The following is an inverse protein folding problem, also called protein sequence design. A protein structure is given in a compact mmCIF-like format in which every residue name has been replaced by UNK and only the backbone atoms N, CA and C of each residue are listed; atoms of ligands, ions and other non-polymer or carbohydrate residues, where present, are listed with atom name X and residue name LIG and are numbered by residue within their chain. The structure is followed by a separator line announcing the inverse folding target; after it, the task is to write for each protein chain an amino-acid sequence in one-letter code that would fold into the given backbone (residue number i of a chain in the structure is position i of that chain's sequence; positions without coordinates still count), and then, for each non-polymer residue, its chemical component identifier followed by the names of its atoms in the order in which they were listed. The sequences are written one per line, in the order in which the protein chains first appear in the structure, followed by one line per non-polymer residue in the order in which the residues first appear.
data_IF_900227047996
#
_entry.id   IF_900227047996
#
_cell.length_a   1.000
_cell.length_b   1.000
_cell.length_c   1.000
_cell.angle_alpha   90.00
_cell.angle_beta   90.00
_cell.angle_gamma   90.00
#
_symmetry.space_group_name_H-M   'P 1'
#
loop_
_entity.id
_entity.type
_entity.pdbx_description
1 polymer ?
#
# COMPACT_ATOMS: atom_id res chain seq x y z
N UNK A 1 3.21 -6.82 -38.83
CA UNK A 1 1.99 -6.45 -37.55
C UNK A 1 1.21 -6.89 -36.54
N UNK A 2 1.16 -8.93 -36.70
CA UNK A 2 1.01 -9.93 -35.39
C UNK A 2 1.65 -9.01 -34.10
N UNK A 3 3.04 -9.40 -34.40
CA UNK A 3 4.30 -8.90 -33.42
C UNK A 3 4.09 -7.63 -32.10
N UNK A 4 3.54 -6.59 -32.72
CA UNK A 4 3.15 -5.55 -32.37
C UNK A 4 2.22 -5.35 -31.05
N UNK A 5 1.20 -6.17 -31.38
CA UNK A 5 -0.24 -6.39 -30.51
C UNK A 5 0.02 -7.07 -29.51
N UNK A 6 0.72 -7.73 -29.47
CA UNK A 6 1.27 -9.19 -28.21
C UNK A 6 2.26 -8.28 -26.95
N UNK A 7 3.32 -7.31 -27.80
CA UNK A 7 3.55 -6.80 -26.94
C UNK A 7 2.93 -5.93 -26.36
N UNK A 8 2.01 -4.66 -26.35
CA UNK A 8 1.07 -4.11 -26.08
C UNK A 8 -0.32 -4.43 -24.91
N UNK A 9 -0.30 -5.80 -24.68
CA UNK A 9 -1.24 -6.91 -23.59
C UNK A 9 -0.26 -6.60 -22.64
N UNK A 10 1.07 -6.94 -22.83
CA UNK A 10 1.33 -7.09 -21.65
C UNK A 10 1.43 -6.35 -20.58
N UNK A 11 1.70 -4.53 -20.81
CA UNK A 11 1.45 -3.37 -20.13
C UNK A 11 0.51 -3.04 -19.67
N UNK A 12 -1.12 -3.63 -19.60
CA UNK A 12 -2.23 -3.17 -18.44
C UNK A 12 -2.23 -3.71 -17.86
N UNK A 13 -1.00 -3.26 -16.51
CA UNK A 13 -1.58 -3.29 -15.31
C UNK A 13 -2.79 -3.01 -14.49
N UNK A 14 -2.98 -3.77 -13.70
CA UNK A 14 -4.53 -3.64 -12.98
C UNK A 14 -4.56 -2.48 -11.94
N UNK A 15 -5.12 -1.63 -12.21
CA UNK A 15 -5.83 0.16 -11.57
C UNK A 15 -5.05 -0.14 -10.08
N UNK A 16 -3.77 0.08 -9.40
CA UNK A 16 -3.60 -0.13 -7.92
C UNK A 16 -4.88 1.33 -6.96
N UNK A 17 -5.03 -0.01 -6.48
CA UNK A 17 -5.84 1.08 -5.40
C UNK A 17 -5.17 0.27 -3.74
N UNK A 18 -4.93 0.98 -2.69
CA UNK A 18 -4.35 0.42 -1.51
C UNK A 18 -5.97 0.31 -0.82
N UNK A 19 -5.02 -0.93 0.14
CA UNK A 19 -5.76 -1.70 0.96
C UNK A 19 -5.26 -1.56 2.09
N UNK A 20 -6.19 -1.05 3.42
CA UNK A 20 -5.47 -0.84 4.50
C UNK A 20 -6.42 -1.63 5.50
N UNK A 21 -5.64 -2.13 6.47
CA UNK A 21 -6.77 -3.13 7.67
C UNK A 21 -6.42 -2.27 9.08
N UNK A 22 -7.56 -2.09 9.47
CA UNK A 22 -7.55 -0.51 10.36
C UNK A 22 -8.86 -1.30 11.61
N UNK A 23 -8.21 -1.28 12.97
CA UNK A 23 -9.16 -2.11 14.12
C UNK A 23 -9.65 -0.76 14.88
N UNK A 24 -10.67 -1.17 15.53
CA UNK A 24 -11.51 0.21 16.45
C UNK A 24 -10.90 1.23 16.97
N UNK A 25 -10.01 0.86 17.47
CA UNK A 25 -8.88 1.78 18.22
C UNK A 25 -7.20 2.32 17.54
N UNK A 26 -7.40 1.60 16.53
CA UNK A 26 -5.94 1.69 15.58
C UNK A 26 -6.22 2.70 14.78
N UNK A 27 -5.04 3.74 14.64
CA UNK A 27 -5.22 5.11 13.87
C UNK A 27 -3.74 4.18 12.59
N UNK A 28 -3.72 4.97 11.44
CA UNK A 28 -3.28 4.43 10.62
C UNK A 28 -3.10 6.19 10.06
N UNK A 29 -1.75 6.37 9.41
CA UNK A 29 -1.73 7.65 8.98
C UNK A 29 -1.03 7.62 7.53
N UNK A 30 -1.39 8.45 6.46
CA UNK A 30 -1.14 8.38 4.90
C UNK A 30 0.11 9.71 5.34
N UNK A 31 1.28 9.69 5.28
CA UNK A 31 2.35 11.20 4.84
C UNK A 31 2.41 11.10 3.71
N UNK A 32 2.51 12.23 2.98
CA UNK A 32 2.64 12.28 1.71
C UNK A 32 3.45 13.76 1.57
N UNK A 33 4.29 14.30 0.71
CA UNK A 33 4.33 15.45 0.34
C UNK A 33 3.83 15.52 -0.85
N UNK A 34 3.01 16.90 -0.65
CA UNK A 34 2.53 17.29 -1.67
C UNK A 34 2.82 19.01 -2.17
N UNK A 35 2.80 19.19 -3.54
CA UNK A 35 2.80 20.58 -3.73
C UNK A 35 1.99 21.40 -3.25
N UNK A 36 2.14 22.80 -2.91
CA UNK A 36 1.10 23.47 -2.01
C UNK A 36 0.07 24.00 -3.15
N UNK A 37 0.23 23.71 -4.59
CA UNK A 37 -0.98 24.37 -5.87
C UNK A 37 -1.65 22.67 -5.56
N UNK A 38 -1.75 21.87 -5.07
CA UNK A 38 -2.44 20.43 -5.43
C UNK A 38 -3.33 19.80 -4.74
N UNK A 39 -4.23 19.93 -5.53
CA UNK A 39 -5.75 19.14 -5.26
C UNK A 39 -5.72 18.16 -4.40
N UNK A 40 -6.22 17.89 -3.26
CA UNK A 40 -6.18 15.71 -3.33
C UNK A 40 -7.67 15.65 -2.58
N UNK A 41 -8.27 14.40 -4.05
CA UNK A 41 -8.88 14.20 -3.41
C UNK A 41 -8.63 12.67 -3.23
N UNK A 42 -9.85 11.83 -2.38
CA UNK A 42 -9.67 10.50 -2.23
C UNK A 42 -11.06 9.99 -1.83
N UNK A 43 -11.02 8.51 -3.02
CA UNK A 43 -12.41 8.12 -2.41
C UNK A 43 -12.04 7.08 -1.78
N UNK A 44 -13.02 6.44 -0.85
CA UNK A 44 -12.53 5.37 0.31
C UNK A 44 -14.11 3.96 -0.13
N UNK A 45 -13.57 3.06 0.71
CA UNK A 45 -14.83 1.97 0.86
C UNK A 45 -14.22 1.02 1.99
N UNK A 46 -15.08 1.25 2.96
CA UNK A 46 -14.93 0.41 3.82
C UNK A 46 -15.76 -0.72 4.20
N UNK A 47 -15.46 -2.14 4.54
CA UNK A 47 -15.90 -3.20 4.53
C UNK A 47 -15.59 -3.54 6.12
N UNK A 48 -16.08 -4.71 6.48
CA UNK A 48 -16.01 -5.07 7.77
C UNK A 48 -16.39 -7.01 7.67
N UNK A 49 -14.71 -7.15 8.04
CA UNK A 49 -14.79 -8.70 7.75
C UNK A 49 -15.74 -9.26 8.60
N UNK A 50 -16.43 -10.48 8.50
CA UNK A 50 -17.08 -11.62 9.45
C UNK A 50 -16.70 -12.88 9.39
N UNK A 51 -16.00 -13.10 10.28
CA UNK A 51 -15.56 -14.82 10.49
C UNK A 51 -16.76 -15.79 10.39
N UNK A 52 -17.88 -15.75 10.73
CA UNK A 52 -19.06 -16.91 10.19
C UNK A 52 -18.98 -17.00 9.01
N UNK A 53 -19.14 -15.82 7.88
CA UNK A 53 -19.14 -15.68 6.58
C UNK A 53 -18.15 -16.02 5.80
N UNK A 54 -17.08 -15.59 6.02
CA UNK A 54 -15.40 -15.73 5.54
C UNK A 54 -15.75 -15.06 4.32
N UNK A 55 -16.36 -13.94 4.67
CA UNK A 55 -16.29 -12.59 3.69
C UNK A 55 -16.45 -11.28 4.04
N UNK A 56 -16.38 -10.48 3.55
CA UNK A 56 -16.16 -8.87 3.35
C UNK A 56 -17.84 -8.42 3.07
N UNK A 57 -18.39 -7.77 4.47
CA UNK A 57 -19.36 -6.96 4.19
C UNK A 57 -19.45 -5.86 4.72
N UNK A 58 -21.02 -4.84 4.81
CA UNK A 58 -21.22 -3.74 4.79
C UNK A 58 -20.55 -3.51 6.08
N UNK A 59 -20.06 -2.16 6.88
CA UNK A 59 -20.21 -1.95 8.38
C UNK A 59 -21.71 -2.26 9.07
N UNK A 60 -21.36 -2.48 10.34
CA UNK A 60 -22.61 -2.11 11.46
C UNK A 60 -22.49 -0.79 11.23
N UNK A 61 -24.30 -0.32 11.80
CA UNK A 61 -24.93 0.51 11.89
C UNK A 61 -24.01 1.42 13.35
N UNK A 62 -23.41 2.55 12.87
CA UNK A 62 -22.45 3.26 13.82
C UNK A 62 -20.88 3.03 13.99
N UNK A 63 -21.15 2.14 12.97
CA UNK A 63 -19.40 1.85 12.52
C UNK A 63 -19.10 2.81 11.88
N UNK A 64 -17.90 3.53 11.59
CA UNK A 64 -17.48 4.53 10.38
C UNK A 64 -16.34 4.46 10.17
N UNK A 65 -15.68 5.13 8.94
CA UNK A 65 -14.23 5.27 9.27
C UNK A 65 -14.24 6.91 9.11
N UNK A 66 -13.54 7.74 9.66
CA UNK A 66 -12.80 9.00 9.87
C UNK A 66 -11.60 9.43 9.60
N UNK A 67 -11.83 10.63 8.34
CA UNK A 67 -10.14 10.89 8.09
C UNK A 67 -10.00 12.45 8.47
N UNK A 68 -8.85 12.47 9.44
CA UNK A 68 -8.61 13.90 9.88
C UNK A 68 -7.25 14.23 8.91
N UNK A 69 -7.43 15.62 8.17
CA UNK A 69 -6.52 15.79 7.51
C UNK A 69 -5.63 17.13 8.09
N UNK A 70 -4.34 16.56 8.24
CA UNK A 70 -3.05 17.15 9.30
C UNK A 70 -2.19 18.07 8.33
N UNK A 71 -1.99 19.15 8.16
CA UNK A 71 -1.25 20.07 7.23
C UNK A 71 0.34 20.19 7.70
N UNK A 72 1.59 20.27 7.67
CA UNK A 72 2.74 20.37 8.28
C UNK A 72 3.67 21.40 7.08
N UNK A 73 3.62 22.69 7.41
CA UNK A 73 4.48 23.44 6.29
C UNK A 73 3.78 23.36 5.30
N UNK A 74 4.31 24.00 3.81
CA UNK A 74 3.43 24.22 2.79
C UNK A 74 3.46 22.80 1.62
N UNK A 75 4.20 21.87 2.06
CA UNK A 75 4.63 20.53 1.12
C UNK A 75 3.98 19.07 1.27
N UNK A 76 3.98 19.01 2.87
CA UNK A 76 3.85 17.71 3.71
C UNK A 76 2.13 17.81 4.33
N UNK A 77 1.44 17.03 4.26
CA UNK A 77 0.01 16.65 4.60
C UNK A 77 0.26 14.92 4.71
N UNK A 78 -0.45 14.93 5.99
CA UNK A 78 -1.09 13.36 7.19
C UNK A 78 -2.13 13.73 7.25
N UNK A 79 -2.92 12.40 6.56
CA UNK A 79 -4.45 12.15 6.74
C UNK A 79 -4.46 10.72 7.83
N UNK A 80 -4.93 10.85 8.63
CA UNK A 80 -5.08 10.11 10.01
C UNK A 80 -6.52 9.32 10.00
N UNK A 81 -6.43 8.27 9.68
CA UNK A 81 -7.64 7.31 9.40
C UNK A 81 -7.64 6.53 10.87
N UNK A 82 -9.42 6.66 11.26
CA UNK A 82 -9.66 6.07 12.01
C UNK A 82 -11.00 5.10 12.07
N UNK A 83 -11.44 4.18 12.85
CA UNK A 83 -12.90 3.73 12.14
C UNK A 83 -13.23 3.58 13.81
N UNK A 84 -14.44 3.35 13.99
CA UNK A 84 -14.88 3.24 15.33
C UNK A 84 -16.45 3.83 15.60
N UNK A 85 -16.59 4.26 16.56
CA UNK A 85 -18.28 4.70 16.86
C UNK A 85 -18.12 6.07 18.16
N UNK A 86 -18.90 7.05 17.44
CA UNK A 86 -19.15 8.30 18.11
C UNK A 86 -19.61 8.56 19.23
N UNK A 87 -18.58 8.77 20.46
CA UNK A 87 -19.72 8.88 21.67
C UNK A 87 -19.54 10.26 22.38
N UNK A 88 -20.68 11.04 22.85
CA UNK A 88 -20.59 12.51 23.00
C UNK A 88 -20.21 12.49 24.90
N UNK A 89 -19.45 11.67 25.23
CA UNK A 89 -18.99 10.94 26.27
C UNK A 89 -18.32 12.82 27.09
N UNK A 90 -17.54 13.51 26.40
CA UNK A 90 -16.84 14.54 26.91
C UNK A 90 -16.63 15.66 27.98
N UNK A 91 -17.82 15.68 28.69
CA UNK A 91 -18.29 16.74 29.49
C UNK A 91 -17.83 15.89 31.07
N UNK A 92 -17.34 14.48 30.97
CA UNK A 92 -17.47 13.94 32.68
C UNK A 92 -16.57 13.55 32.81
N UNK A 93 -15.60 14.02 31.37
CA UNK A 93 -13.87 13.84 31.79
C UNK A 93 -13.33 14.68 32.93
N UNK A 94 -13.77 15.96 33.14
CA UNK A 94 -12.90 16.80 33.57
C UNK A 94 -12.20 16.43 35.74
N UNK A 95 -13.82 15.71 36.05
CA UNK A 95 -13.52 15.51 37.57
C UNK A 95 -12.44 14.32 37.82
N UNK A 96 -12.03 13.04 36.59
CA UNK A 96 -11.62 12.22 36.60
C UNK A 96 -9.95 12.30 36.57
N UNK A 97 -9.53 13.62 35.64
CA UNK A 97 -8.61 14.42 35.07
C UNK A 97 -7.65 14.67 36.33
N UNK A 98 -7.61 14.77 37.45
CA UNK A 98 -6.83 15.30 38.21
C UNK A 98 -6.24 14.32 39.37
N UNK A 99 -6.65 13.19 39.44
CA UNK A 99 -6.53 11.94 40.43
C UNK A 99 -5.45 11.06 39.50
N UNK A 100 -6.17 10.73 38.07
CA UNK A 100 -5.45 10.53 36.90
C UNK A 100 -3.47 11.26 36.98
N UNK A 101 -3.99 12.49 36.99
CA UNK A 101 -2.40 13.14 36.43
C UNK A 101 -1.49 12.33 37.83
N UNK A 102 -1.36 11.79 38.72
CA UNK A 102 0.13 10.80 39.56
C UNK A 102 0.18 9.71 39.25
N UNK A 103 -0.82 9.08 38.97
CA UNK A 103 -0.53 7.53 38.37
C UNK A 103 0.15 7.80 36.59
N UNK A 104 -1.02 8.33 36.12
CA UNK A 104 -0.10 9.42 34.92
C UNK A 104 1.30 9.21 34.52
N UNK A 105 2.16 9.35 35.84
CA UNK A 105 3.58 9.87 35.53
C UNK A 105 4.43 8.63 35.64
N UNK A 106 3.84 7.12 36.54
CA UNK A 106 4.89 6.16 36.62
C UNK A 106 4.33 5.36 36.01
N UNK A 107 2.68 5.68 35.14
CA UNK A 107 2.79 4.51 33.76
C UNK A 107 3.62 5.48 32.94
N UNK A 108 3.69 6.61 32.40
CA UNK A 108 3.96 7.19 31.41
C UNK A 108 5.78 6.41 30.78
N UNK A 109 6.45 6.25 32.13
CA UNK A 109 8.26 5.44 31.77
C UNK A 109 7.51 4.28 31.59
N UNK A 110 6.62 3.54 31.65
CA UNK A 110 6.65 1.95 31.18
C UNK A 110 5.62 1.87 30.60
N UNK A 111 5.04 3.10 29.86
CA UNK A 111 4.41 3.32 28.53
C UNK A 111 5.39 4.05 27.66
N UNK A 112 6.56 4.08 27.81
CA UNK A 112 7.72 5.06 26.99
C UNK A 112 8.75 3.92 26.50
N UNK A 113 8.98 2.85 27.81
CA UNK A 113 9.78 1.41 27.32
C UNK A 113 8.81 0.72 26.46
N UNK A 114 7.73 0.26 26.93
CA UNK A 114 6.60 -0.63 26.18
C UNK A 114 6.27 0.10 24.70
N UNK A 115 6.02 1.71 24.62
CA UNK A 115 6.35 2.15 23.18
C UNK A 115 7.49 1.70 22.37
N UNK A 116 9.00 2.08 22.79
CA UNK A 116 10.37 1.68 22.58
C UNK A 116 9.81 0.89 22.29
N UNK A 117 9.64 -0.61 22.53
CA UNK A 117 9.91 -2.08 22.39
C UNK A 117 8.64 -2.75 21.31
N UNK A 118 7.87 -1.52 21.49
CA UNK A 118 6.78 -1.82 20.56
C UNK A 118 6.52 -1.40 19.24
N UNK A 119 7.85 -0.11 18.75
CA UNK A 119 7.93 0.20 18.25
C UNK A 119 9.43 -0.63 17.87
N UNK A 120 10.11 -1.09 17.92
CA UNK A 120 11.33 -1.98 17.37
C UNK A 120 10.73 -2.76 16.83
N UNK A 121 9.40 -4.02 17.65
CA UNK A 121 8.83 -5.13 17.27
C UNK A 121 8.18 -4.87 16.27
N UNK A 122 7.58 -3.51 16.35
CA UNK A 122 6.76 -3.34 14.80
C UNK A 122 7.62 -2.96 13.47
N UNK A 123 8.79 -2.26 13.95
CA UNK A 123 9.90 -2.13 12.61
C UNK A 123 10.33 -3.64 11.91
N UNK A 124 10.45 -4.73 13.14
CA UNK A 124 10.87 -6.04 12.54
C UNK A 124 9.87 -6.50 11.87
N UNK A 125 8.56 -6.39 12.54
CA UNK A 125 7.52 -7.14 11.66
C UNK A 125 7.47 -6.79 10.33
N UNK A 126 7.49 -4.92 10.33
CA UNK A 126 7.10 -4.51 8.76
C UNK A 126 8.66 -5.12 7.94
N UNK A 127 9.71 -5.07 8.62
CA UNK A 127 11.21 -5.59 7.70
C UNK A 127 11.06 -6.70 7.32
N UNK A 128 10.35 -7.57 8.30
CA UNK A 128 9.89 -8.83 7.97
C UNK A 128 9.28 -9.11 6.81
N UNK A 129 7.98 -8.58 6.64
CA UNK A 129 6.71 -8.66 5.83
C UNK A 129 7.06 -8.00 4.49
N UNK A 130 8.00 -6.36 4.21
CA UNK A 130 8.91 -6.19 3.39
C UNK A 130 9.62 -7.30 3.03
N UNK A 131 10.70 -7.74 3.97
CA UNK A 131 11.64 -8.48 2.80
C UNK A 131 10.88 -9.54 2.09
N UNK A 132 9.79 -10.20 2.46
CA UNK A 132 8.71 -10.91 2.10
C UNK A 132 8.58 -11.33 0.85
N UNK A 133 7.77 -9.69 0.55
CA UNK A 133 6.97 -8.90 -0.15
C UNK A 133 8.05 -8.52 -1.41
N UNK A 134 9.31 -7.91 -1.15
CA UNK A 134 10.39 -8.14 -1.67
C UNK A 134 10.76 -9.07 -2.89
N UNK A 135 10.90 -10.02 -1.51
CA UNK A 135 11.75 -11.63 -2.61
C UNK A 135 10.85 -12.24 -3.54
N UNK A 136 9.63 -12.32 -3.06
CA UNK A 136 8.32 -12.72 -3.92
C UNK A 136 8.17 -11.69 -5.39
N UNK A 137 8.16 -10.52 -5.66
CA UNK A 137 7.86 -9.23 -6.58
C UNK A 137 9.26 -9.45 -6.81
N UNK A 138 9.94 -9.65 -6.86
CA UNK A 138 11.53 -9.09 -7.88
C UNK A 138 12.34 -10.66 -7.97
N UNK A 139 11.56 -11.74 -7.42
CA UNK A 139 11.60 -13.13 -8.02
C UNK A 139 10.79 -13.14 -9.10
N UNK A 140 9.65 -12.70 -8.67
CA UNK A 140 8.19 -13.20 -10.42
C UNK A 140 9.03 -11.95 -11.40
N UNK A 141 9.39 -10.81 -11.27
CA UNK A 141 9.83 -9.85 -12.41
C UNK A 141 10.47 -10.06 -12.92
N UNK A 142 11.83 -10.87 -12.31
CA UNK A 142 13.00 -11.34 -12.83
C UNK A 142 12.93 -12.64 -14.20
N UNK A 143 12.33 -13.53 -13.19
CA UNK A 143 11.82 -14.31 -14.26
C UNK A 143 11.46 -13.75 -15.18
N UNK A 144 9.71 -13.43 -15.77
CA UNK A 144 9.53 -12.36 -16.73
C UNK A 144 10.84 -11.25 -17.58
N UNK A 145 11.29 -10.68 -17.07
CA UNK A 145 12.75 -10.39 -17.64
C UNK A 145 13.24 -10.94 -18.21
N UNK A 146 13.76 -12.15 -17.97
CA UNK A 146 14.63 -13.31 -18.85
C UNK A 146 13.64 -13.92 -19.90
N UNK A 147 12.48 -14.07 -19.44
CA UNK A 147 11.35 -15.14 -20.25
C UNK A 147 11.66 -13.56 -22.00
N UNK A 148 11.54 -12.45 -21.76
CA UNK A 148 11.44 -11.21 -22.50
C UNK A 148 12.51 -11.15 -23.40
N UNK A 149 13.68 -11.29 -22.74
CA UNK A 149 15.09 -11.22 -23.18
C UNK A 149 15.08 -12.22 -23.67
N UNK A 150 15.01 -13.76 -24.08
CA UNK A 150 15.25 -14.93 -24.85
C UNK A 150 14.41 -15.05 -25.82
N UNK A 151 12.99 -14.08 -25.62
CA UNK A 151 12.03 -13.93 -26.68
C UNK A 151 13.02 -12.84 -27.52
N UNK A 152 13.39 -12.07 -27.06
CA UNK A 152 14.24 -11.15 -27.99
C UNK A 152 15.20 -11.77 -29.09
N UNK A 153 16.14 -12.55 -28.49
CA UNK A 153 17.25 -12.92 -28.92
C UNK A 153 16.42 -14.15 -30.36
N UNK A 154 15.97 -14.57 -29.82
CA UNK A 154 14.93 -15.99 -30.41
C UNK A 154 14.17 -14.93 -31.95
N UNK A 155 13.88 -14.07 -31.55
CA UNK A 155 13.01 -13.05 -32.78
C UNK A 155 14.29 -12.91 -33.61
N UNK A 156 15.31 -11.77 -33.19
CA UNK A 156 16.22 -11.08 -33.88
C UNK A 156 17.19 -13.06 -34.88
N UNK A 157 17.23 -13.84 -34.39
CA UNK A 157 17.82 -14.93 -34.60
C UNK A 157 16.72 -15.14 -36.47
N UNK A 158 15.87 -15.51 -35.92
CA UNK A 158 14.77 -15.75 -36.64
C UNK A 158 14.67 -14.30 -38.16
N UNK A 159 14.71 -12.78 -37.71
CA UNK A 159 14.58 -11.99 -38.24
C UNK A 159 15.95 -11.92 -39.44
N UNK A 160 16.98 -12.25 -38.66
CA UNK A 160 18.41 -12.72 -39.91
C UNK A 160 17.85 -13.53 -40.58
N UNK A 161 18.04 -14.70 -40.11
CA UNK A 161 17.89 -16.13 -41.25
C UNK A 161 16.58 -15.75 -42.11
N UNK A 162 15.87 -15.03 -41.88
CA UNK A 162 14.31 -14.67 -43.12
C UNK A 162 15.18 -13.56 -44.08
N UNK A 163 15.92 -12.74 -43.25
CA UNK A 163 16.55 -11.55 -44.40
C UNK A 163 17.57 -12.20 -45.45
N UNK A 164 18.29 -13.04 -44.58
CA UNK A 164 19.41 -14.11 -46.11
C UNK A 164 18.13 -15.08 -46.67
N UNK A 165 17.75 -15.72 -46.38
CA UNK A 165 16.52 -16.66 -47.08
C UNK A 165 16.01 -15.80 -48.47
N UNK A 166 16.22 -14.55 -48.29
CA UNK A 166 15.16 -13.21 -48.96
C UNK A 166 16.02 -12.99 -49.35
N UNK A 167 17.34 -12.55 -49.36
CA UNK A 167 18.55 -12.43 -50.24
C UNK A 167 19.28 -13.32 -50.75
N UNK A 168 18.74 -14.70 -50.37
CA UNK A 168 19.39 -15.85 -51.23
C UNK A 168 18.25 -16.24 -52.82
N UNK A 169 16.80 -16.09 -52.09
CA UNK A 169 15.53 -16.21 -53.20
C UNK A 169 15.82 -15.05 -53.96
N UNK A 170 16.19 -14.03 -54.11
CA UNK A 170 16.14 -13.01 -55.24
C UNK A 170 17.47 -12.90 -56.00
N UNK A 171 18.63 -13.50 -55.48
CA UNK A 171 19.68 -13.39 -56.29
C UNK A 171 20.59 -12.00 -56.44
N UNK A 172 20.66 -11.12 -55.15
CA UNK A 172 21.61 -9.67 -55.28
C UNK A 172 22.96 -10.17 -54.64
N UNK A 173 22.95 -11.56 -54.79
CA UNK A 173 24.84 -11.47 -54.94
C UNK A 173 24.52 -12.83 -55.70
#
# INVERSE_FOLDING_TARGET
MRVQAVLVCLSLSPLAAFYLHAGEQEQKCLIEDVPGDTWVAGTFKIQQWEPGSHGFREPAPGLGMWVTVTTYGDERIHLDIRVGEHDLDAAKAQAKDKVNEVTFKLEHLTEQIEQILKEQNYQRDREEIFRMTSEDTNSNVLWWAFAQTLIFISVGIFQMKYLKDFFMAKKLV
#
